data_IF_455946869388
#
_entry.id   IF_455946869388
#
_cell.length_a   1.000
_cell.length_b   1.000
_cell.length_c   1.000
_cell.angle_alpha   90.00
_cell.angle_beta   90.00
_cell.angle_gamma   90.00
#
_symmetry.space_group_name_H-M   'P 1'
#
loop_
_entity.id
_entity.type
_entity.pdbx_description
1 polymer ?
#
# COMPACT_ATOMS: atom_id res chain seq x y z
N UNK A 1 25.03 -4.41 29.51
CA UNK A 1 25.93 -3.41 28.71
C UNK A 1 24.96 -1.54 29.24
N UNK A 2 25.40 -1.31 30.03
CA UNK A 2 24.67 0.23 29.80
C UNK A 2 24.91 1.22 28.26
N UNK A 3 23.96 1.21 27.41
CA UNK A 3 24.23 1.95 26.42
C UNK A 3 23.62 2.81 26.29
N UNK A 4 24.53 3.83 26.27
CA UNK A 4 24.83 5.17 26.35
C UNK A 4 23.41 5.98 25.82
N UNK A 5 22.65 7.02 26.80
CA UNK A 5 21.54 7.71 26.27
C UNK A 5 21.51 8.29 24.84
N UNK A 6 20.80 8.38 23.69
CA UNK A 6 21.05 8.87 22.92
C UNK A 6 20.17 10.10 22.72
N UNK A 7 21.16 11.36 22.01
CA UNK A 7 20.28 13.01 21.99
C UNK A 7 19.90 13.39 23.33
N UNK A 8 19.59 14.60 23.36
CA UNK A 8 19.54 15.70 24.38
C UNK A 8 18.57 15.35 25.31
N UNK A 9 17.34 14.12 25.05
CA UNK A 9 16.21 14.10 25.37
C UNK A 9 16.26 12.72 26.16
N UNK A 10 17.18 11.60 25.78
CA UNK A 10 17.73 10.85 26.46
C UNK A 10 17.08 9.37 25.30
N UNK A 11 16.49 9.44 24.31
CA UNK A 11 15.95 8.40 23.70
C UNK A 11 17.17 7.19 23.92
N UNK A 12 16.71 6.06 24.40
CA UNK A 12 16.79 4.97 24.17
C UNK A 12 16.14 3.65 23.73
N UNK A 13 16.75 3.13 22.72
CA UNK A 13 15.90 1.80 22.38
C UNK A 13 16.35 0.53 22.95
N UNK A 14 15.46 -0.40 23.09
CA UNK A 14 15.25 -1.60 23.98
C UNK A 14 14.85 -2.95 22.78
N UNK A 15 15.99 -4.06 23.08
CA UNK A 15 15.40 -4.97 22.76
C UNK A 15 16.09 -4.71 20.95
N UNK A 16 15.39 -6.11 20.42
CA UNK A 16 15.51 -5.89 18.56
C UNK A 16 15.28 -4.36 17.98
N UNK A 17 14.79 -3.34 18.77
CA UNK A 17 14.83 -1.76 18.20
C UNK A 17 16.01 -1.37 18.44
N UNK A 18 16.62 -1.75 19.72
CA UNK A 18 18.66 -1.68 20.08
C UNK A 18 19.23 -2.12 18.47
N UNK A 19 19.35 -3.32 18.27
CA UNK A 19 20.06 -4.35 17.40
C UNK A 19 20.01 -3.49 15.99
N UNK A 20 18.56 -3.02 15.33
CA UNK A 20 18.48 -2.22 14.02
C UNK A 20 18.58 -0.92 14.35
N UNK A 21 18.83 -0.03 15.11
CA UNK A 21 19.51 1.02 15.73
C UNK A 21 21.12 1.28 15.53
N UNK A 22 22.27 0.41 16.29
CA UNK A 22 22.97 0.24 15.60
C UNK A 22 23.73 -0.78 14.62
N UNK A 23 22.42 -1.59 13.56
CA UNK A 23 23.41 -1.99 12.45
C UNK A 23 23.36 -1.02 11.63
N UNK A 24 24.58 -1.32 10.57
CA UNK A 24 25.36 -1.02 9.67
C UNK A 24 24.98 -1.34 8.03
N UNK A 25 24.44 -2.74 7.73
CA UNK A 25 23.71 -3.24 6.52
C UNK A 25 23.21 -2.21 5.96
N UNK A 26 23.02 -2.86 4.90
CA UNK A 26 22.70 -2.05 3.27
C UNK A 26 21.33 -1.53 3.53
N UNK A 27 20.61 -2.99 3.78
CA UNK A 27 19.30 -2.58 3.85
C UNK A 27 18.83 -3.15 5.48
N UNK A 28 17.63 -2.31 5.49
CA UNK A 28 17.58 -3.10 7.06
C UNK A 28 15.96 -2.88 7.29
N UNK A 29 15.29 -3.82 7.77
CA UNK A 29 13.65 -3.05 8.12
C UNK A 29 13.39 -3.58 9.30
N UNK A 30 12.80 -2.69 10.14
CA UNK A 30 12.00 -2.41 11.94
C UNK A 30 10.90 -3.19 11.64
N UNK A 31 10.47 -4.32 11.43
CA UNK A 31 9.32 -4.80 11.73
C UNK A 31 8.51 -5.64 13.01
N UNK A 32 7.04 -5.60 12.80
CA UNK A 32 6.41 -5.80 14.18
C UNK A 32 5.24 -5.36 14.27
N UNK A 33 4.27 -5.65 15.46
CA UNK A 33 2.82 -5.28 15.32
C UNK A 33 2.32 -3.54 15.36
N UNK A 34 1.59 -3.26 15.16
CA UNK A 34 1.63 -1.91 15.82
C UNK A 34 2.20 -1.45 17.27
N UNK A 35 2.34 -0.15 17.29
CA UNK A 35 2.60 0.23 18.71
C UNK A 35 3.89 0.12 19.98
N UNK A 36 4.85 -0.54 18.99
CA UNK A 36 5.99 -1.01 19.05
C UNK A 36 7.24 -0.31 19.04
N UNK A 37 6.78 1.26 18.71
CA UNK A 37 7.94 2.28 18.69
C UNK A 37 8.88 2.04 17.57
N UNK A 38 8.57 1.77 16.51
CA UNK A 38 9.10 1.58 15.00
C UNK A 38 9.38 2.76 14.34
N UNK A 39 8.82 3.47 14.53
CA UNK A 39 8.88 4.38 13.49
C UNK A 39 9.43 5.67 14.64
N UNK A 40 9.59 5.60 16.09
CA UNK A 40 10.33 6.47 16.34
C UNK A 40 11.70 5.95 16.79
N UNK A 41 12.03 4.87 16.87
CA UNK A 41 13.26 4.34 16.76
C UNK A 41 13.70 4.80 15.12
N UNK A 42 13.10 4.37 14.12
CA UNK A 42 13.74 4.62 12.73
C UNK A 42 14.50 6.28 12.40
N UNK A 43 13.14 7.05 13.41
CA UNK A 43 13.73 8.76 12.77
C UNK A 43 14.52 9.38 14.10
N UNK A 44 14.88 8.38 14.89
CA UNK A 44 15.64 9.13 16.02
C UNK A 44 17.01 8.98 15.28
N UNK A 45 17.14 7.22 14.58
CA UNK A 45 18.80 6.60 14.10
C UNK A 45 18.64 7.84 12.97
N UNK A 46 17.54 7.95 11.76
CA UNK A 46 18.01 9.11 10.83
C UNK A 46 18.45 10.00 11.34
N UNK A 47 17.84 11.33 12.29
CA UNK A 47 18.35 12.29 13.41
C UNK A 47 19.83 12.04 13.34
N UNK A 48 19.95 10.90 14.14
CA UNK A 48 21.70 11.29 15.01
C UNK A 48 22.76 10.66 13.84
N UNK A 49 22.49 9.98 12.50
CA UNK A 49 23.13 9.88 11.65
C UNK A 49 23.38 11.31 11.20
N UNK A 50 22.52 12.32 10.61
CA UNK A 50 22.81 13.22 10.13
C UNK A 50 23.25 14.51 11.40
N UNK A 51 22.92 14.47 12.47
CA UNK A 51 23.75 15.30 13.40
C UNK A 51 25.26 14.72 13.53
N UNK A 52 25.74 12.94 13.75
CA UNK A 52 26.94 12.57 13.49
C UNK A 52 28.34 12.42 12.34
N UNK A 53 27.63 12.55 11.41
CA UNK A 53 27.83 12.89 9.75
C UNK A 53 28.19 14.22 9.05
N UNK A 54 28.92 14.92 8.98
CA UNK A 54 28.78 15.90 7.85
C UNK A 54 28.29 16.27 6.45
N UNK A 55 27.22 16.78 6.19
CA UNK A 55 26.69 17.35 4.77
C UNK A 55 26.36 15.58 4.19
N UNK A 56 25.46 14.71 5.49
CA UNK A 56 24.65 13.83 5.13
C UNK A 56 23.28 14.44 3.87
N UNK A 57 23.58 13.82 2.51
CA UNK A 57 22.26 13.56 2.01
C UNK A 57 21.33 12.78 2.28
N UNK A 58 20.39 12.97 2.90
CA UNK A 58 19.24 11.72 3.44
C UNK A 58 17.77 12.49 2.97
N UNK A 59 17.36 11.39 2.66
CA UNK A 59 15.78 10.89 2.32
C UNK A 59 14.52 10.77 3.16
N UNK A 60 13.25 11.36 3.38
CA UNK A 60 12.37 10.22 3.93
C UNK A 60 11.10 10.46 3.11
N UNK A 61 10.54 8.93 3.17
CA UNK A 61 10.02 8.51 2.05
C UNK A 61 8.41 7.96 2.44
N UNK A 62 7.39 7.96 1.98
CA UNK A 62 6.23 7.25 2.11
C UNK A 62 5.27 7.19 0.88
N UNK A 63 4.25 5.86 0.48
CA UNK A 63 4.04 5.80 -0.41
C UNK A 63 3.45 7.31 -1.29
N UNK A 64 2.87 8.22 -0.44
CA UNK A 64 2.83 9.45 -0.59
C UNK A 64 2.64 10.19 0.09
N UNK A 65 3.05 12.26 -0.79
CA UNK A 65 3.63 12.79 -0.19
C UNK A 65 2.17 13.27 1.21
N UNK A 66 1.10 13.10 1.09
CA UNK A 66 0.08 13.62 1.60
C UNK A 66 0.46 12.66 3.46
N UNK A 67 0.38 11.86 3.16
CA UNK A 67 0.24 10.63 4.19
C UNK A 67 1.35 10.45 5.11
N UNK A 68 2.70 11.24 4.59
CA UNK A 68 4.42 11.40 5.65
C UNK A 68 3.86 12.49 6.58
N UNK A 69 3.19 13.66 5.72
CA UNK A 69 3.45 14.79 6.56
C UNK A 69 2.31 14.31 7.87
N UNK A 70 1.23 13.28 8.09
CA UNK A 70 -0.04 13.10 8.95
C UNK A 70 0.99 12.52 9.76
N UNK A 71 2.29 11.24 9.43
CA UNK A 71 2.64 10.35 10.40
C UNK A 71 4.05 11.05 10.41
N UNK A 72 5.00 10.62 9.86
CA UNK A 72 6.52 10.18 10.13
C UNK A 72 7.11 11.62 10.14
N UNK A 73 6.47 13.23 9.67
CA UNK A 73 7.03 14.22 9.39
C UNK A 73 6.53 14.93 10.81
N UNK A 74 4.96 14.85 10.96
CA UNK A 74 4.86 15.36 12.43
C UNK A 74 5.92 14.54 13.55
N UNK A 75 5.89 13.22 13.60
CA UNK A 75 6.35 12.54 14.62
C UNK A 75 8.14 12.57 14.88
N UNK A 76 8.50 13.19 13.47
CA UNK A 76 9.59 14.06 14.09
C UNK A 76 9.84 15.10 14.19
N UNK A 77 9.13 16.29 14.41
CA UNK A 77 9.13 17.67 14.24
C UNK A 77 8.48 17.56 15.85
N UNK A 78 7.42 16.49 16.06
CA UNK A 78 6.97 17.09 17.49
C UNK A 78 7.76 16.17 19.03
N UNK A 79 8.62 14.72 18.50
CA UNK A 79 8.92 13.94 19.44
C UNK A 79 10.39 13.94 19.34
N UNK A 80 11.58 14.11 18.41
CA UNK A 80 12.44 13.40 17.72
C UNK A 80 13.30 14.91 17.68
N UNK A 81 13.13 16.14 17.11
CA UNK A 81 13.49 17.02 17.12
C UNK A 81 13.67 18.30 18.12
N UNK A 82 12.18 17.93 18.85
CA UNK A 82 12.49 18.72 20.13
C UNK A 82 12.19 20.19 19.45
N UNK A 83 11.92 21.71 20.71
CA UNK A 83 11.76 22.59 20.74
C UNK A 83 12.73 23.46 20.36
N UNK A 84 14.17 22.67 21.13
CA UNK A 84 15.34 23.86 20.86
C UNK A 84 16.03 23.78 19.55
N UNK A 85 15.58 22.58 18.91
CA UNK A 85 16.48 22.15 17.97
C UNK A 85 17.00 23.16 16.87
N UNK A 86 18.40 23.12 16.25
CA UNK A 86 18.73 23.59 15.32
C UNK A 86 18.95 23.37 14.02
N UNK A 87 17.93 22.17 14.22
CA UNK A 87 17.63 22.20 12.49
C UNK A 87 16.24 23.14 11.86
N UNK A 88 16.67 23.63 11.10
CA UNK A 88 15.58 24.11 10.42
C UNK A 88 14.95 23.62 9.36
N UNK A 89 13.38 23.61 9.10
CA UNK A 89 12.65 23.01 8.61
C UNK A 89 12.35 24.24 7.58
N UNK A 90 12.29 23.45 6.37
CA UNK A 90 12.04 24.40 5.03
C UNK A 90 10.51 23.95 4.66
N UNK A 91 9.85 25.26 4.08
CA UNK A 91 8.33 25.02 3.44
C UNK A 91 7.29 24.86 4.44
N UNK A 92 7.60 25.87 5.75
CA UNK A 92 6.50 26.14 6.10
C UNK A 92 5.76 25.23 7.36
N UNK A 93 4.35 24.49 6.82
CA UNK A 93 3.58 23.73 7.66
C UNK A 93 3.97 22.24 6.97
N UNK A 94 4.12 22.38 5.91
CA UNK A 94 4.79 20.93 5.08
C UNK A 94 5.95 20.70 4.63
N UNK A 95 7.23 20.80 5.45
CA UNK A 95 8.23 20.89 5.36
C UNK A 95 8.90 20.06 3.81
N UNK A 96 9.36 20.60 3.07
CA UNK A 96 9.77 19.67 2.01
C UNK A 96 11.73 19.46 2.06
N UNK A 97 12.42 20.07 3.37
CA UNK A 97 13.76 19.33 3.56
C UNK A 97 13.86 19.66 5.16
N UNK A 98 14.66 19.61 5.95
CA UNK A 98 15.28 19.45 7.14
C UNK A 98 16.87 19.93 7.05
N UNK A 99 16.91 21.57 7.47
CA UNK A 99 18.75 21.69 7.49
C UNK A 99 18.99 21.13 8.65
N UNK A 100 20.18 21.00 8.91
CA UNK A 100 21.43 21.14 10.03
C UNK A 100 22.30 22.06 9.80
N UNK A 101 22.98 22.76 11.18
CA UNK A 101 23.98 22.72 10.90
C UNK A 101 25.34 22.39 10.64
N UNK A 102 25.44 21.12 10.19
CA UNK A 102 26.64 20.92 10.00
C UNK A 102 26.74 20.40 8.45
N UNK A 103 25.45 20.99 7.85
CA UNK A 103 25.61 21.04 6.45
C UNK A 103 24.69 19.09 5.95
N UNK A 104 24.07 18.77 6.71
CA UNK A 104 23.26 17.92 6.33
C UNK A 104 22.07 17.98 6.04
N UNK A 105 21.27 17.30 5.35
CA UNK A 105 19.77 17.00 5.11
C UNK A 105 19.04 16.38 4.99
N UNK A 106 18.20 16.33 5.07
CA UNK A 106 16.61 15.35 5.20
C UNK A 106 15.51 15.94 4.27
N UNK A 107 15.44 15.56 2.95
CA UNK A 107 14.41 15.65 1.83
C UNK A 107 13.26 15.23 2.50
N UNK A 108 12.37 15.42 2.46
CA UNK A 108 10.40 14.88 2.27
C UNK A 108 10.06 14.26 1.29
N UNK A 109 9.47 13.27 0.92
CA UNK A 109 9.27 12.70 -0.16
C UNK A 109 7.89 11.58 -0.49
N UNK A 110 7.28 12.19 -1.47
CA UNK A 110 5.98 10.64 -1.62
C UNK A 110 7.06 10.18 -2.85
N UNK A 111 6.21 8.93 -3.07
CA UNK A 111 6.63 7.97 -4.17
C UNK A 111 5.46 7.89 -5.58
N UNK A 112 4.25 8.68 -4.70
CA UNK A 112 3.58 9.07 -5.39
C UNK A 112 4.03 10.10 -6.46
N UNK A 113 4.93 10.75 -6.50
CA UNK A 113 5.82 11.88 -7.02
C UNK A 113 7.54 11.21 -7.33
N UNK A 114 7.85 10.20 -8.11
CA UNK A 114 9.17 9.80 -7.68
C UNK A 114 9.98 10.47 -8.12
N UNK A 115 9.87 11.57 -9.03
CA UNK A 115 10.81 12.28 -9.67
C UNK A 115 12.11 13.09 -8.91
N UNK A 116 10.99 13.40 -7.83
CA UNK A 116 11.84 14.49 -6.67
C UNK A 116 12.47 13.69 -6.17
N UNK A 117 12.66 11.92 -5.94
CA UNK A 117 13.35 10.86 -5.14
C UNK A 117 14.32 10.60 -6.78
N UNK A 118 14.14 10.14 -7.28
CA UNK A 118 15.00 9.80 -8.51
C UNK A 118 15.71 11.11 -9.11
N UNK A 119 15.37 12.03 -8.95
CA UNK A 119 16.66 13.43 -9.17
C UNK A 119 17.94 13.58 -8.46
N UNK A 120 18.42 12.78 -7.30
CA UNK A 120 19.21 13.02 -6.11
C UNK A 120 19.69 11.98 -5.82
N UNK A 121 20.82 11.92 -5.41
CA UNK A 121 21.59 10.45 -4.91
C UNK A 121 21.77 11.11 -3.14
N UNK A 122 21.46 9.60 -2.20
CA UNK A 122 21.55 9.86 -1.16
C UNK A 122 22.37 8.63 -0.36
N UNK A 123 23.18 9.17 0.86
CA UNK A 123 23.53 8.47 1.68
C UNK A 123 22.64 7.35 2.57
N UNK A 124 21.35 8.08 2.77
CA UNK A 124 20.66 7.26 3.73
C UNK A 124 18.93 7.67 3.21
N UNK A 125 18.52 6.53 3.12
CA UNK A 125 16.93 6.64 3.25
C UNK A 125 15.93 5.91 4.09
N UNK A 126 14.90 6.66 4.54
CA UNK A 126 14.29 6.17 5.73
C UNK A 126 12.56 5.84 5.14
N UNK A 127 11.82 4.94 4.58
CA UNK A 127 10.80 4.26 4.02
C UNK A 127 9.98 4.00 5.51
N UNK A 128 8.98 4.60 5.44
CA UNK A 128 7.66 4.98 6.65
C UNK A 128 6.98 3.80 6.43
N UNK A 129 6.29 3.39 6.98
CA UNK A 129 5.44 1.94 6.70
C UNK A 129 5.35 1.66 5.08
N UNK A 130 6.81 0.99 5.07
CA UNK A 130 7.36 0.29 4.12
C UNK A 130 6.22 -1.29 3.12
N UNK A 131 5.45 -1.74 4.09
CA UNK A 131 4.57 -2.43 3.58
C UNK A 131 3.78 -1.83 2.50
N UNK A 132 3.32 -0.64 2.33
CA UNK A 132 2.56 0.27 1.56
C UNK A 132 3.26 0.39 0.02
N UNK A 133 5.00 0.05 0.33
CA UNK A 133 5.41 -0.01 -0.95
C UNK A 133 5.38 -1.27 -1.95
N UNK A 134 6.05 -1.48 -2.88
CA UNK A 134 6.29 -2.52 -3.81
C UNK A 134 7.80 -2.83 -3.69
N UNK A 135 8.18 -4.08 -4.03
CA UNK A 135 9.69 -4.09 -4.38
C UNK A 135 10.24 -3.29 -5.32
N UNK A 136 9.84 -2.93 -6.81
CA UNK A 136 10.07 -1.68 -7.17
C UNK A 136 10.31 -0.11 -6.57
N UNK A 137 9.87 -0.43 -5.78
CA UNK A 137 9.77 1.17 -5.17
C UNK A 137 10.79 1.21 -4.34
N UNK A 138 11.21 0.16 -3.66
CA UNK A 138 12.53 -0.33 -2.78
C UNK A 138 13.73 0.11 -3.37
N UNK A 139 13.77 -0.76 -4.26
CA UNK A 139 14.50 -1.05 -5.17
C UNK A 139 15.24 -0.08 -6.28
N UNK A 140 14.37 1.17 -6.31
CA UNK A 140 14.27 2.48 -6.96
C UNK A 140 15.28 3.05 -5.57
N UNK A 141 14.70 2.80 -4.60
CA UNK A 141 15.73 3.81 -3.46
C UNK A 141 16.86 3.39 -3.13
N UNK A 142 17.76 2.07 -3.22
CA UNK A 142 18.62 1.45 -3.15
C UNK A 142 19.22 1.68 -4.13
N UNK A 143 18.93 2.02 -5.49
CA UNK A 143 19.86 2.27 -6.91
C UNK A 143 19.83 3.77 -7.07
N UNK A 144 19.54 4.32 -5.60
CA UNK A 144 19.38 5.87 -5.67
C UNK A 144 20.74 6.26 -4.48
N UNK A 145 20.47 5.12 -3.48
CA UNK A 145 21.11 5.67 -1.74
C UNK A 145 22.50 4.72 -2.44
N UNK A 146 23.43 5.38 -2.55
CA UNK A 146 24.67 4.75 -2.94
C UNK A 146 25.72 5.37 -2.08
N UNK A 147 25.52 6.37 -1.18
CA UNK A 147 27.08 6.71 -0.81
C UNK A 147 28.07 7.79 -1.13
N UNK A 148 27.48 8.16 -1.99
CA UNK A 148 28.20 9.36 -3.07
C UNK A 148 27.85 10.64 -3.10
N UNK A 149 26.95 10.36 -2.05
CA UNK A 149 25.89 11.99 -1.89
C UNK A 149 26.64 12.81 -1.13
N UNK A 150 27.67 12.24 0.04
CA UNK A 150 28.18 12.59 1.56
C UNK A 150 29.10 11.79 1.62
N UNK A 151 29.42 12.29 3.28
CA UNK A 151 29.76 11.75 3.63
C UNK A 151 29.66 10.49 5.09
N UNK A 152 28.83 10.18 4.63
CA UNK A 152 28.56 9.28 5.69
C UNK A 152 29.66 7.66 5.14
N UNK A 153 30.32 7.01 5.92
CA UNK A 153 30.88 5.98 5.57
C UNK A 153 30.48 4.43 5.36
N UNK A 154 29.03 4.74 4.96
CA UNK A 154 28.44 3.53 4.34
C UNK A 154 26.94 4.14 3.84
N UNK A 155 26.48 3.31 2.55
CA UNK A 155 24.87 4.13 2.57
C UNK A 155 23.99 2.94 2.95
N UNK A 156 23.03 3.30 3.67
CA UNK A 156 21.86 2.61 4.02
C UNK A 156 20.25 2.94 3.42
N UNK A 157 19.51 1.72 3.32
CA UNK A 157 18.02 1.80 3.29
C UNK A 157 17.16 1.43 4.27
N UNK A 158 16.75 1.96 5.16
CA UNK A 158 15.95 1.61 6.43
C UNK A 158 14.27 1.63 6.38
N UNK A 159 13.88 1.22 7.06
CA UNK A 159 12.17 1.49 6.77
C UNK A 159 11.32 0.58 7.75
N UNK A 160 10.68 1.21 8.20
CA UNK A 160 10.01 0.56 9.41
C UNK A 160 8.10 -0.09 8.62
N UNK A 161 7.74 -0.81 9.12
CA UNK A 161 6.31 -1.82 8.32
C UNK A 161 6.21 -2.58 9.66
N UNK A 162 4.52 -2.62 9.57
CA UNK A 162 3.43 -3.53 10.06
C UNK A 162 3.71 -5.10 9.16
N UNK A 163 3.68 -6.04 9.68
CA UNK A 163 3.27 -7.38 8.92
C UNK A 163 2.56 -7.45 7.90
N UNK A 164 2.64 -7.75 6.76
CA UNK A 164 1.65 -7.76 5.63
C UNK A 164 1.38 -9.38 5.19
N UNK A 165 1.15 -9.81 4.26
CA UNK A 165 0.68 -10.85 3.48
C UNK A 165 2.14 -11.78 3.51
N UNK A 166 2.31 -13.36 3.40
CA UNK A 166 3.07 -14.27 3.61
C UNK A 166 3.94 -14.14 2.34
N UNK A 167 3.24 -14.10 1.42
CA UNK A 167 4.25 -13.52 0.11
C UNK A 167 5.13 -12.40 -0.33
N UNK A 168 4.68 -11.20 0.67
CA UNK A 168 5.51 -9.56 0.54
C UNK A 168 6.68 -9.33 0.47
N UNK A 169 7.62 -8.53 -0.78
CA UNK A 169 8.70 -8.88 -1.10
C UNK A 169 9.63 -8.49 0.09
N UNK A 170 9.51 -7.82 1.03
CA UNK A 170 10.18 -7.91 2.26
C UNK A 170 10.27 -9.05 3.07
N UNK A 171 9.77 -9.99 2.88
CA UNK A 171 10.06 -11.51 3.34
C UNK A 171 10.99 -11.92 2.65
N UNK A 172 10.16 -12.09 1.19
CA UNK A 172 11.65 -12.31 -0.15
C UNK A 172 12.76 -11.66 -0.32
N UNK A 173 13.15 -10.75 0.02
CA UNK A 173 13.87 -9.99 0.05
C UNK A 173 14.97 -10.51 1.44
N UNK A 174 14.36 -10.66 2.71
CA UNK A 174 15.11 -11.32 3.61
C UNK A 174 15.32 -12.78 3.17
N UNK A 175 14.69 -13.75 2.26
CA UNK A 175 14.81 -14.84 2.38
C UNK A 175 16.27 -15.30 1.33
N UNK A 176 16.54 -14.36 0.79
CA UNK A 176 17.61 -14.00 0.08
C UNK A 176 19.04 -13.12 0.27
N UNK A 177 18.84 -12.70 1.92
CA UNK A 177 19.71 -11.99 2.32
C UNK A 177 20.13 -10.74 1.79
N UNK A 178 19.04 -9.96 0.76
CA UNK A 178 19.29 -8.93 0.51
C UNK A 178 18.98 -7.56 1.54
N UNK A 179 17.82 -8.02 2.45
CA UNK A 179 17.61 -7.09 3.22
C UNK A 179 17.09 -7.82 5.10
N UNK A 180 17.95 -7.04 5.77
CA UNK A 180 17.84 -7.77 7.42
C UNK A 180 16.84 -6.84 7.96
N UNK A 181 16.16 -8.09 8.49
CA UNK A 181 14.64 -7.78 9.22
C UNK A 181 14.71 -7.72 10.40
N UNK A 182 14.34 -6.50 11.36
CA UNK A 182 14.38 -6.89 12.93
C UNK A 182 13.18 -6.83 13.72
N UNK A 183 12.31 -8.23 14.00
CA UNK A 183 11.53 -8.30 14.48
C UNK A 183 10.90 -7.56 16.33
N UNK A 184 10.16 -6.15 16.57
CA UNK A 184 9.82 -5.64 17.81
C UNK A 184 8.76 -6.29 17.95
N UNK A 185 8.67 -6.28 19.41
CA UNK A 185 7.61 -7.01 20.63
C UNK A 185 6.93 -5.51 21.10
N UNK A 186 5.97 -5.05 21.58
CA UNK A 186 5.63 -4.31 22.51
C UNK A 186 6.03 -4.13 24.00
N UNK A 187 6.92 -4.96 24.31
CA UNK A 187 7.52 -5.44 25.70
C UNK A 187 9.00 -4.32 25.30
N UNK A 188 9.29 -4.40 23.97
CA UNK A 188 10.52 -3.48 23.73
C UNK A 188 10.18 -2.11 23.87
N UNK A 189 8.82 -1.78 23.92
CA UNK A 189 8.42 -0.23 24.03
C UNK A 189 8.19 0.51 25.16
N UNK A 190 9.17 1.57 25.87
CA UNK A 190 9.18 2.04 27.31
C UNK A 190 7.96 2.70 27.42
N UNK A 191 7.36 3.55 26.21
CA UNK A 191 5.20 3.47 26.69
C UNK A 191 4.87 2.91 27.08
N UNK A 192 5.08 1.33 26.74
CA UNK A 192 4.11 0.54 27.17
C UNK A 192 4.46 -0.20 28.11
N UNK A 193 5.93 -0.48 28.02
CA UNK A 193 6.21 -1.53 29.43
C UNK A 193 7.84 -0.73 30.24
N UNK A 194 7.92 -1.05 31.32
CA UNK A 194 8.46 -0.08 32.06
C UNK A 194 9.67 -1.10 32.29
N UNK A 195 10.91 -0.31 31.64
CA UNK A 195 12.34 -1.89 30.53
C UNK A 195 12.94 -2.05 32.44
N UNK A 196 12.75 -2.09 33.64
CA UNK A 196 13.45 -2.39 34.53
C UNK A 196 12.40 -3.10 35.35
N UNK A 197 11.10 -2.75 35.58
CA UNK A 197 9.99 -3.62 36.25
C UNK A 197 9.73 -5.06 35.06
N UNK A 198 9.37 -4.80 33.68
CA UNK A 198 8.81 -5.26 32.97
C UNK A 198 7.45 -5.33 33.18
N UNK A 199 6.92 -4.69 33.94
CA UNK A 199 5.17 -4.18 34.18
C UNK A 199 4.70 -3.16 33.14
N UNK A 200 3.55 -3.54 33.08
CA UNK A 200 2.65 -2.38 31.72
C UNK A 200 2.26 -1.13 32.55
N UNK A 201 2.87 -0.59 31.45
CA UNK A 201 2.60 1.09 32.17
C UNK A 201 1.16 1.20 31.80
N UNK A 202 0.52 2.56 32.14
CA UNK A 202 -1.12 3.11 32.19
C UNK A 202 -1.39 3.67 30.74
N UNK A 203 -0.14 3.26 29.86
CA UNK A 203 -0.52 3.91 28.78
C UNK A 203 -0.53 2.62 27.95
N UNK A 204 0.42 1.40 28.33
CA UNK A 204 0.54 0.10 27.84
C UNK A 204 -0.89 -0.33 27.69
N UNK A 205 -1.92 -0.05 28.93
CA UNK A 205 -3.18 -1.12 29.33
C UNK A 205 -3.90 -0.01 28.15
N UNK A 206 -3.91 0.91 28.08
CA UNK A 206 -5.22 1.42 27.17
C UNK A 206 -4.67 1.08 25.89
N UNK A 207 -3.32 1.19 24.99
CA UNK A 207 -3.22 0.67 23.82
C UNK A 207 -3.06 -0.90 23.51
N UNK A 208 -3.14 -1.56 24.29
CA UNK A 208 -3.11 -2.72 23.97
C UNK A 208 -4.68 -3.50 24.72
N UNK A 209 -5.49 -2.61 25.44
CA UNK A 209 -6.69 -2.68 25.38
C UNK A 209 -7.30 -2.75 24.37
N UNK A 210 -7.06 -1.25 22.96
CA UNK A 210 -7.48 -1.05 21.86
C UNK A 210 -7.28 -2.25 20.60
N UNK A 211 -5.82 -3.08 20.60
CA UNK A 211 -5.51 -3.88 19.73
C UNK A 211 -5.76 -5.42 19.99
N UNK A 212 -6.31 -5.61 21.09
CA UNK A 212 -7.37 -6.85 21.85
C UNK A 212 -8.64 -6.64 20.97
N UNK A 213 -9.02 -5.55 21.08
CA UNK A 213 -10.24 -5.79 20.26
C UNK A 213 -10.31 -5.93 18.96
N UNK A 214 -9.17 -6.00 18.14
CA UNK A 214 -8.84 -6.11 16.50
C UNK A 214 -9.00 -7.80 16.76
N UNK A 215 -10.21 -8.26 15.29
CA UNK A 215 -9.94 -9.50 15.08
C UNK A 215 -9.39 -10.15 13.61
N UNK A 216 -9.51 -11.70 14.09
CA UNK A 216 -8.74 -12.46 12.24
C UNK A 216 -7.67 -11.66 11.95
N UNK A 217 -7.77 -11.36 10.34
CA UNK A 217 -6.22 -10.67 10.23
C UNK A 217 -5.46 -9.57 10.63
N UNK A 218 -6.70 -9.13 11.01
CA UNK A 218 -5.99 -7.40 11.79
C UNK A 218 -5.10 -7.88 12.94
N UNK A 219 -6.05 -9.04 14.03
CA UNK A 219 -5.37 -8.89 14.60
C UNK A 219 -4.06 -9.71 15.19
N UNK A 220 -4.05 -11.22 14.24
CA UNK A 220 -2.23 -11.47 13.83
C UNK A 220 -1.73 -10.52 13.45
N UNK A 221 -1.87 -9.69 12.28
CA UNK A 221 -0.66 -8.53 11.85
C UNK A 221 -0.66 -7.68 12.86
N UNK A 222 -1.36 -6.89 13.79
CA UNK A 222 -1.34 -5.48 14.36
C UNK A 222 -0.82 -5.86 15.62
N UNK A 223 -1.52 -6.94 16.25
CA UNK A 223 -1.42 -7.17 17.81
C UNK A 223 -0.37 -8.09 17.68
N UNK A 224 -0.20 -9.53 17.26
CA UNK A 224 0.38 -10.53 17.06
C UNK A 224 1.61 -10.65 16.61
N UNK A 225 2.18 -9.48 15.65
CA UNK A 225 2.88 -9.05 14.44
C UNK A 225 3.14 -10.22 13.89
N UNK A 226 2.39 -11.34 13.15
CA UNK A 226 2.65 -12.39 12.25
C UNK A 226 2.51 -11.95 10.92
N UNK A 227 3.37 -12.15 9.82
CA UNK A 227 3.67 -12.43 8.46
C UNK A 227 2.10 -13.08 7.52
N UNK A 228 1.01 -12.95 7.70
CA UNK A 228 -0.03 -14.02 7.88
C UNK A 228 -0.53 -13.09 6.23
N UNK A 229 -1.26 -14.56 5.47
CA UNK A 229 -2.70 -13.72 4.62
C UNK A 229 -3.77 -14.68 4.96
N UNK A 230 -4.90 -14.20 4.84
CA UNK A 230 -6.58 -14.56 5.07
C UNK A 230 -6.40 -16.02 5.10
N UNK A 231 -6.90 -17.24 6.06
CA UNK A 231 -7.24 -18.11 5.88
C UNK A 231 -8.06 -18.10 4.73
N UNK A 232 -8.19 -19.19 4.04
CA UNK A 232 -9.02 -19.04 3.28
C UNK A 232 -9.23 -18.04 2.15
N UNK A 233 -7.86 -17.01 1.91
CA UNK A 233 -7.79 -15.89 0.76
C UNK A 233 -8.16 -16.70 -0.78
N UNK A 234 -8.88 -16.32 -1.29
CA UNK A 234 -9.52 -16.53 -2.49
C UNK A 234 -8.67 -16.49 -3.66
N UNK A 235 -8.35 -15.16 -3.98
CA UNK A 235 -7.49 -14.56 -5.05
C UNK A 235 -5.49 -14.78 -4.75
N UNK A 236 -5.30 -16.30 -3.95
CA UNK A 236 -3.85 -16.48 -3.48
C UNK A 236 -2.51 -16.27 -4.86
N UNK A 237 -2.96 -16.26 -6.23
CA UNK A 237 -2.13 -15.87 -7.20
C UNK A 237 -1.97 -14.49 -7.11
N UNK A 238 -2.49 -13.70 -6.76
CA UNK A 238 -2.50 -12.24 -6.47
C UNK A 238 -0.53 -11.80 -6.07
N UNK A 239 -0.09 -11.35 -7.01
CA UNK A 239 1.08 -10.46 -6.38
C UNK A 239 1.36 -8.97 -6.78
N UNK A 240 1.35 -8.12 -5.65
CA UNK A 240 1.37 -6.81 -5.93
C UNK A 240 2.69 -6.56 -7.02
N UNK A 241 3.41 -7.02 -6.65
CA UNK A 241 5.06 -7.04 -7.81
C UNK A 241 5.03 -7.84 -9.16
N UNK A 242 3.91 -8.65 -8.94
CA UNK A 242 3.89 -9.24 -10.53
C UNK A 242 2.52 -8.13 -11.52
N UNK A 243 1.17 -8.05 -10.81
CA UNK A 243 0.10 -7.20 -11.52
C UNK A 243 -0.16 -5.81 -11.15
N UNK A 244 0.95 -5.20 -10.27
CA UNK A 244 0.71 -3.55 -10.43
C UNK A 244 2.00 -3.48 -11.34
N UNK A 245 1.61 -2.77 -12.44
CA UNK A 245 2.64 -1.92 -13.58
C UNK A 245 2.46 -0.90 -13.51
N UNK A 246 3.82 -0.38 -14.27
CA UNK A 246 3.80 1.18 -14.14
C UNK A 246 2.87 1.59 -15.51
N UNK A 247 2.20 2.97 -15.60
CA UNK A 247 1.13 3.29 -16.53
C UNK A 247 2.21 3.33 -18.15
N UNK A 248 1.28 2.90 -18.82
CA UNK A 248 2.00 2.97 -20.29
C UNK A 248 1.02 3.59 -21.28
N UNK A 249 1.17 4.12 -22.11
CA UNK A 249 -0.13 4.65 -23.35
C UNK A 249 -0.65 3.20 -23.57
N UNK A 250 -1.85 3.16 -23.43
CA UNK A 250 -3.15 2.00 -24.09
C UNK A 250 -3.12 2.11 -25.79
N UNK A 251 -2.61 0.76 -26.42
CA UNK A 251 -2.67 1.45 -27.77
C UNK A 251 -4.06 1.45 -28.22
N UNK A 252 -4.26 1.96 -29.25
CA UNK A 252 -5.99 2.89 -29.48
C UNK A 252 -6.43 1.79 -30.35
N UNK A 253 -6.31 0.86 -31.06
CA UNK A 253 -6.35 -0.44 -31.23
C UNK A 253 -7.01 -1.40 -30.34
N UNK A 254 -6.06 -1.21 -29.17
CA UNK A 254 -7.09 -2.05 -28.06
C UNK A 254 -8.58 -1.93 -27.48
N UNK A 255 -9.10 -2.75 -27.75
CA UNK A 255 -10.51 -3.47 -27.34
C UNK A 255 -10.77 -2.73 -25.51
N UNK A 256 -12.15 -1.57 -25.26
CA UNK A 256 -12.24 -0.84 -24.28
C UNK A 256 -13.22 -1.26 -23.38
N UNK A 257 -13.59 -1.91 -22.41
CA UNK A 257 -14.48 -1.94 -21.92
C UNK A 257 -14.77 -1.66 -20.50
N UNK A 258 -16.31 -0.99 -19.73
CA UNK A 258 -16.34 -0.45 -18.44
C UNK A 258 -16.98 -1.49 -17.78
N UNK A 259 -16.72 -1.65 -16.15
CA UNK A 259 -17.19 -2.36 -15.09
C UNK A 259 -17.26 -2.07 -14.12
N UNK A 260 -19.22 -1.73 -13.73
CA UNK A 260 -19.57 -1.37 -12.77
C UNK A 260 -19.93 -2.39 -11.58
N UNK A 261 -19.49 -2.13 -10.15
CA UNK A 261 -20.54 -2.54 -9.04
C UNK A 261 -20.77 -0.66 -8.69
N UNK A 262 -21.99 -0.88 -8.39
CA UNK A 262 -22.95 -0.02 -7.64
C UNK A 262 -23.35 -0.30 -6.53
N UNK A 263 -22.96 0.87 -5.93
CA UNK A 263 -22.47 1.62 -4.12
C UNK A 263 -22.76 2.61 -3.86
N UNK A 264 -23.93 3.16 -2.65
CA UNK A 264 -23.58 4.28 -2.07
C UNK A 264 -22.87 4.59 -0.87
N UNK A 265 -23.62 3.73 0.36
CA UNK A 265 -23.14 3.81 1.43
C UNK A 265 -21.74 3.27 1.33
N UNK A 266 -21.58 1.75 0.56
CA UNK A 266 -20.86 1.14 -0.03
C UNK A 266 -20.34 1.85 -1.10
N UNK A 267 -18.68 1.20 -1.13
CA UNK A 267 -18.36 2.19 -2.45
C UNK A 267 -18.99 1.72 -3.79
N UNK A 268 -18.85 2.68 -4.64
CA UNK A 268 -19.43 2.77 -6.51
C UNK A 268 -17.86 2.32 -6.80
N UNK A 269 -18.05 1.41 -7.64
CA UNK A 269 -16.72 0.81 -8.13
C UNK A 269 -16.90 0.79 -9.81
N UNK A 270 -16.10 1.54 -10.45
CA UNK A 270 -16.06 1.96 -11.96
C UNK A 270 -14.26 1.24 -12.23
N UNK A 271 -14.65 0.63 -13.14
CA UNK A 271 -13.26 0.01 -13.92
C UNK A 271 -13.17 0.38 -15.64
N UNK A 272 -12.32 1.10 -15.91
CA UNK A 272 -11.96 0.77 -17.03
C UNK A 272 -10.90 -0.40 -17.38
N UNK A 273 -11.00 -1.21 -18.21
CA UNK A 273 -9.92 -2.01 -18.91
C UNK A 273 -9.85 -1.94 -20.09
N UNK A 274 -8.48 -2.26 -20.48
CA UNK A 274 -8.11 -2.47 -21.81
C UNK A 274 -7.88 -3.83 -22.12
N UNK A 275 -7.99 -4.59 -22.86
CA UNK A 275 -7.99 -5.89 -23.78
C UNK A 275 -7.03 -5.56 -24.58
N UNK A 276 -5.84 -6.34 -24.60
CA UNK A 276 -4.78 -6.83 -25.70
C UNK A 276 -4.91 -7.71 -26.75
N UNK A 277 -4.27 -8.12 -27.80
CA UNK A 277 -4.25 -8.93 -28.57
C UNK A 277 -4.09 -10.28 -28.02
N UNK A 278 -3.78 -10.84 -26.91
CA UNK A 278 -3.67 -12.14 -26.27
C UNK A 278 -4.53 -11.97 -25.30
N UNK A 279 -5.31 -11.25 -25.13
CA UNK A 279 -6.74 -11.37 -24.37
C UNK A 279 -6.38 -11.01 -22.51
N UNK A 280 -5.25 -10.51 -22.49
CA UNK A 280 -4.87 -9.79 -21.15
C UNK A 280 -5.87 -8.28 -20.80
N UNK A 281 -6.39 -8.84 -19.18
CA UNK A 281 -6.72 -7.31 -18.95
C UNK A 281 -5.82 -6.28 -18.26
N UNK A 282 -6.35 -5.00 -18.95
CA UNK A 282 -5.37 -4.06 -17.83
C UNK A 282 -6.30 -2.84 -17.48
N UNK A 283 -6.79 -3.23 -15.63
CA UNK A 283 -7.26 -1.61 -15.14
C UNK A 283 -6.68 -0.54 -15.53
N UNK A 284 -6.57 0.20 -16.34
CA UNK A 284 -6.00 1.42 -16.48
C UNK A 284 -6.72 2.72 -15.77
N UNK A 285 -8.45 2.50 -15.21
CA UNK A 285 -8.66 3.75 -14.39
C UNK A 285 -9.51 3.11 -13.69
N UNK A 286 -9.74 3.53 -12.38
CA UNK A 286 -11.02 3.12 -11.48
C UNK A 286 -11.12 4.90 -10.90
N UNK A 287 -12.81 4.57 -10.74
CA UNK A 287 -13.58 5.11 -9.55
C UNK A 287 -13.81 4.01 -8.34
N UNK A 288 -13.69 4.14 -7.11
CA UNK A 288 -14.14 3.93 -6.05
C UNK A 288 -14.05 4.85 -5.18
N UNK A 289 -15.56 4.82 -4.57
CA UNK A 289 -15.81 6.10 -4.11
C UNK A 289 -17.28 6.03 -3.43
N UNK A 290 -17.53 6.39 -2.28
CA UNK A 290 -18.92 6.35 -1.70
C UNK A 290 -19.84 7.84 -1.34
N UNK A 291 -20.63 7.69 -0.73
CA UNK A 291 -21.32 8.88 -0.99
C UNK A 291 -21.89 9.72 -2.13
N UNK A 292 -22.00 9.17 -3.13
CA UNK A 292 -22.10 9.83 -4.57
C UNK A 292 -23.02 9.00 -5.25
N UNK A 293 -24.32 9.79 -6.12
CA UNK A 293 -25.55 9.19 -6.75
C UNK A 293 -24.78 8.61 -7.96
N UNK A 294 -25.80 7.42 -8.71
CA UNK A 294 -25.12 7.15 -9.96
C UNK A 294 -25.26 7.87 -11.08
N UNK A 295 -26.39 8.76 -11.00
CA UNK A 295 -26.48 10.19 -11.97
C UNK A 295 -24.69 11.42 -11.66
N UNK A 296 -24.03 11.22 -10.45
CA UNK A 296 -22.77 12.20 -10.22
C UNK A 296 -21.88 11.31 -10.74
N UNK A 297 -22.32 9.91 -10.52
CA UNK A 297 -21.13 9.10 -11.06
C UNK A 297 -21.32 8.81 -12.56
N UNK A 298 -22.65 8.72 -12.81
CA UNK A 298 -22.51 9.23 -14.91
C UNK A 298 -21.87 10.42 -15.91
N UNK A 299 -21.68 11.40 -14.89
CA UNK A 299 -21.63 12.39 -15.41
C UNK A 299 -19.79 12.32 -15.49
N UNK A 300 -19.39 11.85 -14.65
CA UNK A 300 -17.45 11.51 -13.93
C UNK A 300 -17.34 10.61 -15.12
N UNK A 301 -17.96 9.86 -15.36
CA UNK A 301 -17.84 8.58 -16.42
C UNK A 301 -17.62 9.50 -17.54
N UNK A 302 -18.80 9.91 -17.77
CA UNK A 302 -18.58 10.70 -19.45
C UNK A 302 -17.58 11.19 -19.54
N UNK A 303 -16.86 12.26 -18.45
CA UNK A 303 -15.78 13.27 -18.96
C UNK A 303 -14.34 12.41 -18.77
N UNK A 304 -14.28 11.74 -18.27
CA UNK A 304 -13.35 10.40 -18.17
C UNK A 304 -13.12 9.85 -19.29
N UNK A 305 -14.17 9.48 -19.75
CA UNK A 305 -13.96 8.74 -21.36
C UNK A 305 -14.25 9.27 -22.47
N UNK A 306 -14.03 10.44 -22.89
CA UNK A 306 -13.62 11.73 -23.53
C UNK A 306 -13.13 11.26 -24.33
N UNK A 307 -13.38 10.49 -25.69
CA UNK A 307 -12.08 10.19 -26.91
C UNK A 307 -12.12 8.86 -26.91
N UNK A 308 -12.40 8.07 -26.25
CA UNK A 308 -12.19 6.76 -25.73
C UNK A 308 -13.36 6.36 -26.53
N UNK A 309 -12.94 4.98 -27.29
CA UNK A 309 -14.38 3.98 -27.98
C UNK A 309 -14.23 2.95 -26.98
N UNK A 310 -15.07 3.29 -26.22
CA UNK A 310 -15.77 1.62 -25.30
C UNK A 310 -16.85 0.66 -25.78
N UNK A 311 -16.51 -0.54 -25.85
CA UNK A 311 -17.20 -1.58 -26.65
C UNK A 311 -18.37 -1.85 -25.73
N UNK A 312 -18.35 -2.10 -23.89
CA UNK A 312 -19.43 -2.32 -23.54
C UNK A 312 -19.35 -2.13 -22.15
N UNK A 313 -20.47 -1.49 -21.41
CA UNK A 313 -20.18 -1.18 -20.35
C UNK A 313 -21.48 -2.12 -19.36
N UNK A 314 -20.66 -2.92 -18.75
CA UNK A 314 -20.90 -4.09 -17.69
C UNK A 314 -21.78 -3.66 -16.31
N UNK A 315 -22.46 -3.66 -15.49
CA UNK A 315 -23.06 -3.34 -14.51
C UNK A 315 -23.28 -4.13 -13.99
N UNK A 316 -23.51 -4.06 -12.22
CA UNK A 316 -24.02 -5.19 -11.32
C UNK A 316 -26.01 -5.19 -11.87
N UNK A 317 -26.82 -5.93 -11.10
CA UNK A 317 -27.77 -6.65 -11.64
C UNK A 317 -28.82 -5.15 -10.98
N UNK A 318 -28.30 -4.40 -10.30
CA UNK A 318 -29.75 -3.31 -9.85
C UNK A 318 -30.41 -2.77 -11.49
N UNK A 319 -31.76 -2.96 -10.74
CA UNK A 319 -32.53 -2.45 -12.35
C UNK A 319 -32.63 -0.62 -12.03
N UNK A 320 -32.82 -0.23 -10.82
CA UNK A 320 -33.24 1.12 -10.73
C UNK A 320 -31.66 2.00 -11.35
N UNK A 321 -30.52 1.43 -10.91
CA UNK A 321 -29.01 2.35 -11.14
C UNK A 321 -28.77 2.01 -12.70
N UNK A 322 -29.10 0.68 -13.40
CA UNK A 322 -29.10 0.74 -14.52
C UNK A 322 -29.55 1.14 -15.40
N UNK A 323 -31.18 1.12 -15.23
CA UNK A 323 -31.66 2.57 -15.84
C UNK A 323 -31.33 3.87 -15.62
N UNK A 324 -30.69 4.17 -14.55
CA UNK A 324 -30.43 6.08 -14.37
C UNK A 324 -29.06 6.06 -15.20
N UNK A 325 -28.03 5.20 -15.37
CA UNK A 325 -27.05 5.28 -16.02
C UNK A 325 -27.58 5.54 -17.51
N UNK A 326 -28.39 4.58 -17.68
CA UNK A 326 -28.97 4.69 -19.16
C UNK A 326 -29.39 6.31 -19.99
N UNK A 327 -30.37 6.66 -18.54
CA UNK A 327 -30.79 7.83 -18.75
C UNK A 327 -30.37 8.78 -19.10
N UNK A 328 -29.24 8.53 -18.63
CA UNK A 328 -27.79 9.56 -17.95
C UNK A 328 -26.61 9.20 -20.10
N UNK A 329 -26.92 8.52 -20.73
CA UNK A 329 -26.59 8.42 -21.37
C UNK A 329 -25.51 7.13 -21.83
N UNK A 330 -25.71 6.41 -21.00
CA UNK A 330 -24.28 5.24 -20.59
C UNK A 330 -25.02 3.91 -20.91
N UNK A 331 -25.20 3.35 -22.61
CA UNK A 331 -25.52 2.40 -22.55
C UNK A 331 -24.63 1.07 -21.82
N UNK A 332 -25.69 0.37 -20.99
CA UNK A 332 -24.80 -0.98 -20.35
C UNK A 332 -25.86 -2.49 -20.25
N UNK A 333 -24.96 -3.37 -20.08
CA UNK A 333 -25.59 -4.78 -19.65
C UNK A 333 -25.34 -5.23 -18.71
N UNK A 334 -26.26 -6.13 -18.39
CA UNK A 334 -26.00 -6.92 -16.49
C UNK A 334 -24.71 -8.03 -16.44
N UNK A 335 -24.14 -8.14 -15.43
CA UNK A 335 -23.60 -8.82 -15.48
C UNK A 335 -23.34 -10.12 -15.58
N UNK A 336 -22.83 -11.04 -15.12
CA UNK A 336 -23.49 -12.39 -14.97
C UNK A 336 -22.65 -12.86 -13.88
N UNK A 337 -23.38 -13.18 -12.56
CA UNK A 337 -23.51 -13.01 -11.04
C UNK A 337 -23.08 -14.84 -10.64
N UNK A 338 -22.88 -15.70 -11.61
CA UNK A 338 -21.76 -17.19 -11.34
C UNK A 338 -20.87 -16.63 -9.71
N UNK A 339 -20.76 -16.45 -8.97
CA UNK A 339 -19.37 -16.17 -8.38
C UNK A 339 -18.24 -17.30 -8.25
N UNK A 340 -19.24 -18.72 -7.60
CA UNK A 340 -17.69 -19.36 -7.61
C UNK A 340 -17.35 -19.43 -9.23
N UNK A 341 -17.84 -19.87 -10.23
CA UNK A 341 -17.29 -20.07 -11.65
C UNK A 341 -16.25 -18.90 -12.06
N UNK A 342 -16.90 -17.54 -11.49
CA UNK A 342 -15.98 -16.04 -11.52
C UNK A 342 -14.59 -16.23 -10.76
N UNK A 343 -15.14 -16.56 -9.98
CA UNK A 343 -14.13 -16.31 -8.53
C UNK A 343 -12.45 -17.34 -9.47
N UNK A 344 -13.42 -18.39 -9.67
CA UNK A 344 -12.10 -19.58 -10.05
C UNK A 344 -11.34 -18.99 -11.48
N UNK A 345 -12.18 -18.44 -12.22
CA UNK A 345 -11.34 -17.70 -13.14
C UNK A 345 -10.84 -16.24 -13.32
N UNK A 346 -11.05 -15.71 -12.31
CA UNK A 346 -10.10 -14.62 -12.12
C UNK A 346 -9.17 -15.10 -11.28
N UNK A 347 -8.86 -16.04 -10.15
CA UNK A 347 -7.99 -16.65 -9.94
C UNK A 347 -7.17 -17.66 -11.52
N UNK A 348 -7.43 -18.11 -11.84
CA UNK A 348 -6.75 -18.61 -13.14
C UNK A 348 -5.95 -17.59 -14.32
N UNK A 349 -6.75 -16.47 -14.23
CA UNK A 349 -6.45 -15.47 -14.67
C UNK A 349 -5.19 -14.67 -13.98
N UNK A 350 -5.38 -14.79 -13.24
CA UNK A 350 -4.03 -14.27 -12.08
C UNK A 350 -2.74 -15.15 -11.63
N UNK A 351 -2.68 -16.25 -12.33
CA UNK A 351 -1.90 -17.07 -12.29
C UNK A 351 -0.71 -16.48 -13.48
N UNK A 352 0.55 -16.55 -12.79
CA UNK A 352 1.85 -16.56 -14.27
C UNK A 352 1.25 -17.31 -15.00
N UNK A 353 1.61 -17.44 -16.23
CA UNK A 353 1.02 -18.52 -17.50
C UNK A 353 2.61 -19.12 -17.84
N UNK A 354 2.42 -19.76 -18.95
CA UNK A 354 3.56 -20.61 -19.29
C UNK A 354 4.74 -19.47 -19.98
N UNK A 355 4.00 -18.22 -21.02
CA UNK A 355 4.84 -17.20 -20.94
C UNK A 355 5.20 -16.31 -20.21
N UNK A 356 5.49 -16.44 -19.36
CA UNK A 356 5.66 -15.90 -17.94
C UNK A 356 5.26 -14.29 -17.45
N UNK A 357 3.85 -14.80 -18.12
CA UNK A 357 2.70 -13.46 -17.68
C UNK A 357 1.57 -14.06 -17.23
N UNK A 358 0.83 -12.86 -16.43
CA UNK A 358 -0.78 -13.08 -15.91
C UNK A 358 -1.57 -12.19 -16.80
N UNK A 359 -2.68 -13.10 -16.74
CA UNK A 359 -3.90 -12.25 -17.84
C UNK A 359 -4.47 -11.04 -16.73
N UNK A 360 -4.18 -11.15 -16.17
CA UNK A 360 -5.07 -9.60 -15.43
C UNK A 360 -3.49 -8.38 -14.92
N UNK A 361 -3.55 -7.33 -14.68
CA UNK A 361 -2.66 -6.82 -14.74
C UNK A 361 -3.52 -5.10 -14.29
N UNK A 362 -3.14 -4.60 -13.27
CA UNK A 362 -3.62 -3.35 -12.61
C UNK A 362 -2.85 -2.50 -12.85
N UNK A 363 -2.82 -0.82 -13.59
CA UNK A 363 -2.25 0.30 -13.45
C UNK A 363 -1.78 1.24 -12.15
N UNK A 364 -0.95 1.23 -11.75
CA UNK A 364 -0.30 1.80 -10.18
C UNK A 364 -1.50 2.98 -10.08
N UNK A 365 -1.35 3.69 -10.71
CA UNK A 365 -2.18 5.10 -10.85
C UNK A 365 -3.34 5.27 -11.66
N UNK A 366 -3.97 3.87 -11.47
CA UNK A 366 -5.57 3.40 -12.16
C UNK A 366 -6.94 4.54 -11.61
N UNK A 367 -6.47 4.33 -9.77
CA UNK A 367 -7.40 5.19 -8.91
C UNK A 367 -7.51 6.85 -9.77
N UNK A 368 -8.25 7.45 -9.84
CA UNK A 368 -8.58 8.82 -10.23
C UNK A 368 -8.90 9.74 -9.01
N UNK A 369 -9.50 9.37 -7.63
CA UNK A 369 -10.12 10.28 -6.83
C UNK A 369 -9.97 9.56 -5.63
N UNK A 370 -9.11 9.68 -5.05
CA UNK A 370 -9.04 8.81 -3.46
C UNK A 370 -10.66 9.51 -2.38
N UNK A 371 -11.17 8.60 -1.63
CA UNK A 371 -12.30 8.72 -0.72
C UNK A 371 -11.72 8.91 0.53
N UNK A 372 -11.84 10.18 0.99
CA UNK A 372 -11.42 10.51 2.51
C UNK A 372 -12.45 9.90 3.12
N UNK A 373 -13.19 9.59 3.50
CA UNK A 373 -13.62 8.84 3.92
C UNK A 373 -13.74 7.72 4.73
N UNK A 374 -13.45 6.80 3.15
CA UNK A 374 -12.82 5.56 3.42
C UNK A 374 -11.22 5.32 3.81
N UNK A 375 -10.70 6.22 3.68
CA UNK A 375 -8.69 6.42 4.52
C UNK A 375 -9.03 6.65 5.97
N UNK A 376 -9.99 7.65 6.19
CA UNK A 376 -10.29 7.81 7.75
C UNK A 376 -10.95 6.74 8.43
N UNK A 377 -11.49 5.61 7.91
CA UNK A 377 -12.29 4.15 8.29
C UNK A 377 -11.38 3.33 8.01
N UNK A 378 -9.58 3.54 7.92
CA UNK A 378 -9.11 2.57 7.50
C UNK A 378 -9.57 1.65 6.27
N UNK A 379 -10.22 1.83 5.64
CA UNK A 379 -11.17 0.82 4.54
C UNK A 379 -10.34 0.81 3.22
N UNK A 380 -10.25 -0.03 2.28
CA UNK A 380 -10.29 -0.52 1.03
C UNK A 380 -10.67 1.20 0.26
N UNK A 381 -9.21 1.83 -0.57
CA UNK A 381 -9.79 3.00 -1.92
C UNK A 381 -9.96 2.55 -3.00
N UNK A 382 -9.11 1.45 -3.31
CA UNK A 382 -9.23 0.47 -4.48
C UNK A 382 -9.32 -0.38 -4.84
N UNK A 383 -9.63 -1.22 -5.94
CA UNK A 383 -9.94 -2.83 -6.13
C UNK A 383 -9.06 -3.82 -5.78
N UNK A 384 -7.49 -3.05 -5.80
CA UNK A 384 -6.39 -3.83 -5.21
C UNK A 384 -6.01 -3.71 -3.88
N UNK A 385 -6.80 -3.01 -2.99
CA UNK A 385 -6.66 -2.51 -1.84
C UNK A 385 -7.50 -4.03 -1.21
N UNK A 386 -8.70 -4.48 -1.85
CA UNK A 386 -9.41 -5.21 -1.38
C UNK A 386 -9.14 -6.92 -1.64
N UNK A 387 -8.49 -6.86 -2.66
CA UNK A 387 -7.79 -8.41 -2.65
C UNK A 387 -7.15 -9.34 -2.06
N UNK A 388 -6.31 -9.04 -0.93
CA UNK A 388 -5.51 -9.53 0.30
C UNK A 388 -6.52 -9.59 1.27
N UNK A 389 -7.67 -9.14 1.04
CA UNK A 389 -9.03 -9.36 2.65
C UNK A 389 -10.14 -10.46 2.15
N UNK A 390 -10.21 -10.52 0.67
CA UNK A 390 -11.09 -10.86 0.37
C UNK A 390 -11.27 -13.02 0.28
N UNK A 391 -11.90 -13.27 1.41
CA UNK A 391 -11.56 -14.07 2.00
C UNK A 391 -13.04 -15.16 1.89
N UNK A 392 -13.13 -16.18 2.12
CA UNK A 392 -14.21 -17.38 1.86
C UNK A 392 -15.06 -17.42 3.43
N UNK A 393 -16.34 -17.12 3.74
CA UNK A 393 -16.90 -16.80 4.91
C UNK A 393 -16.60 -18.82 6.05
N UNK A 394 -15.80 -18.37 6.75
CA UNK A 394 -16.15 -19.34 7.91
C UNK A 394 -17.57 -20.05 8.24
N UNK A 395 -17.30 -21.02 7.93
CA UNK A 395 -19.11 -22.06 7.89
C UNK A 395 -20.20 -21.69 7.28
N UNK A 396 -19.96 -21.20 6.17
CA UNK A 396 -21.02 -21.36 5.03
C UNK A 396 -21.15 -23.00 4.62
N UNK A 397 -22.53 -23.31 4.51
CA UNK A 397 -22.71 -24.37 3.84
C UNK A 397 -22.47 -24.71 2.21
N UNK A 398 -22.35 -23.45 1.53
CA UNK A 398 -21.91 -23.28 0.39
C UNK A 398 -20.57 -22.36 0.57
N UNK A 399 -19.51 -22.54 -0.20
CA UNK A 399 -17.86 -21.61 -0.53
C UNK A 399 -18.67 -20.37 -0.98
N UNK A 400 -18.95 -19.64 0.09
CA UNK A 400 -19.21 -18.04 -0.42
C UNK A 400 -18.13 -17.36 0.16
N UNK A 401 -17.96 -16.02 -0.73
CA UNK A 401 -17.02 -14.85 0.04
C UNK A 401 -17.78 -14.22 1.21
N UNK A 402 -17.17 -14.00 2.00
CA UNK A 402 -17.00 -13.16 2.74
C UNK A 402 -17.86 -11.49 1.92
N UNK A 403 -18.91 -11.01 2.27
CA UNK A 403 -19.67 -9.75 1.33
C UNK A 403 -18.98 -8.58 2.29
N UNK A 404 -17.81 -8.50 2.51
CA UNK A 404 -17.19 -7.59 2.99
C UNK A 404 -16.27 -6.95 2.18
N UNK A 405 -16.29 -5.40 1.96
CA UNK A 405 -14.73 -4.74 0.91
C UNK A 405 -14.80 -5.75 -0.17
N UNK A 406 -15.51 -6.38 -1.04
CA UNK A 406 -15.76 -6.98 -2.12
C UNK A 406 -16.06 -6.76 -3.60
N UNK A 407 -16.66 -4.96 -3.34
CA UNK A 407 -16.70 -4.24 -4.81
C UNK A 407 -15.88 -4.13 -5.78
N UNK A 408 -14.53 -4.44 -5.50
CA UNK A 408 -13.47 -4.57 -6.65
C UNK A 408 -13.39 -5.47 -7.46
N UNK A 409 -13.18 -6.60 -6.03
CA UNK A 409 -13.36 -7.56 -6.47
C UNK A 409 -14.28 -8.34 -7.29
N UNK A 410 -15.78 -7.68 -6.88
CA UNK A 410 -16.55 -7.96 -7.88
C UNK A 410 -16.74 -7.32 -9.06
N UNK A 411 -16.18 -6.28 -9.43
CA UNK A 411 -16.06 -5.51 -10.50
C UNK A 411 -15.13 -6.61 -11.43
N UNK A 412 -13.95 -6.87 -11.19
CA UNK A 412 -13.20 -7.44 -11.65
C UNK A 412 -13.32 -8.66 -11.45
N UNK A 413 -14.44 -9.26 -11.11
CA UNK A 413 -15.25 -10.99 -11.33
C UNK A 413 -16.13 -10.21 -13.12
N UNK A 414 -16.63 -9.49 -12.93
CA UNK A 414 -17.50 -9.21 -13.93
C UNK A 414 -16.72 -9.24 -15.37
N UNK A 415 -15.82 -8.42 -15.41
CA UNK A 415 -14.92 -8.11 -16.58
C UNK A 415 -14.44 -9.30 -17.30
N UNK A 416 -13.62 -10.48 -16.32
CA UNK A 416 -13.11 -11.46 -16.35
C UNK A 416 -14.83 -12.18 -16.76
N UNK A 417 -15.70 -12.56 -16.58
CA UNK A 417 -17.17 -13.36 -16.83
C UNK A 417 -17.38 -12.77 -17.82
N UNK A 418 -17.29 -11.87 -18.00
CA UNK A 418 -17.47 -10.53 -19.88
C UNK A 418 -16.67 -11.68 -21.04
N UNK A 419 -15.28 -11.56 -20.68
CA UNK A 419 -14.13 -11.71 -21.70
C UNK A 419 -14.55 -13.33 -22.05
N UNK A 420 -14.24 -13.94 -21.38
CA UNK A 420 -14.27 -15.27 -21.20
C UNK A 420 -15.52 -15.94 -21.82
N UNK A 421 -16.78 -15.22 -21.65
CA UNK A 421 -18.17 -16.07 -22.67
C UNK A 421 -18.35 -15.74 -24.35
N UNK A 422 -17.68 -14.63 -24.41
CA UNK A 422 -17.35 -14.20 -25.84
C UNK A 422 -15.47 -14.69 -26.62
N UNK A 423 -15.07 -15.92 -25.69
CA UNK A 423 -14.20 -16.88 -26.49
C UNK A 423 -14.76 -17.80 -26.21
N UNK A 424 -15.57 -18.27 -25.38
CA UNK A 424 -16.37 -19.31 -26.00
C UNK A 424 -17.61 -19.27 -26.85
N UNK A 425 -18.03 -18.61 -27.61
CA UNK A 425 -18.94 -18.56 -28.96
C UNK A 425 -17.56 -18.62 -30.02
N UNK A 426 -16.41 -18.01 -30.00
CA UNK A 426 -15.13 -18.43 -30.87
C UNK A 426 -14.80 -19.66 -31.47
N UNK A 427 -14.69 -20.34 -30.68
CA UNK A 427 -14.47 -22.03 -30.14
C UNK A 427 -15.34 -22.80 -30.59
N UNK A 428 -16.45 -22.39 -30.82
CA UNK A 428 -17.39 -23.50 -31.30
C UNK A 428 -18.12 -23.11 -32.59
N UNK A 429 -17.53 -22.33 -33.63
CA UNK A 429 -17.78 -21.81 -35.00
C UNK A 429 -16.72 -22.32 -35.96
N UNK A 430 -15.95 -23.12 -35.20
CA UNK A 430 -14.92 -23.48 -36.34
C UNK A 430 -15.10 -24.91 -36.45
#
# INVERSE_FOLDING_TARGET
>A
MIRAKVGKDGFTPYGTACDFFYCKDPEIMLSGPAETGKTITALHKLHLLCCKYKNVHAVMVRKTQKSIYASAVKTFQEKVLGKDTPVDPYGGKKPEWFDYPNGSRIVVAGLDNPGKVLSAEYDLAYVNQAEELTANDWETLTTRTTGRAGHMPYAQVMGDCNPGGRTHWILEREKVDSLRRFNTRHQDNPVLFNQKTGEITEQGKRSLHVLNQLTGLRRARLLEGKWVSAEGQIYTSYNPDVHLINRFDIPADWRRIRVIDFGYTNPFVCGWWAIDGDGRLYLYRQIYMTGRTVSRHAKQIKELSEGERIDSTICDHDAEDRATLLQEGIPNIPAQKDVGVGIQKVEDRLKVQDDGRPRIFILRDSLVETDETLVEKHLPTCAEDEIDGYVWADKSRKEEPVKENDHGCDMMRYAVMHLDKRRGWARGAS
#
